data_IF_516788076276
#
_entry.id   IF_516788076276
#
_cell.length_a   1.000
_cell.length_b   1.000
_cell.length_c   1.000
_cell.angle_alpha   90.00
_cell.angle_beta   90.00
_cell.angle_gamma   90.00
#
_symmetry.space_group_name_H-M   'P 1'
#
loop_
_entity.id
_entity.type
_entity.pdbx_description
1 polymer ?
#
# COMPACT_ATOMS: atom_id res chain seq x y z
N UNK A 1 74.54 -25.41 -17.16
CA UNK A 1 74.71 -24.38 -18.45
C UNK A 1 73.59 -23.71 -18.81
N UNK A 2 73.55 -22.60 -18.13
CA UNK A 2 72.00 -21.99 -18.49
C UNK A 2 71.91 -21.62 -20.03
N UNK A 3 71.42 -21.86 -20.90
CA UNK A 3 71.24 -21.58 -22.48
C UNK A 3 70.75 -20.05 -22.29
N UNK A 4 71.36 -19.35 -23.00
CA UNK A 4 71.28 -17.67 -23.50
C UNK A 4 69.55 -17.44 -23.60
N UNK A 5 68.70 -18.03 -24.33
CA UNK A 5 67.64 -17.55 -24.55
C UNK A 5 66.87 -18.04 -23.23
N UNK A 6 66.81 -19.04 -22.40
CA UNK A 6 66.47 -19.31 -21.04
C UNK A 6 66.29 -18.13 -19.91
N UNK A 7 67.73 -17.89 -19.91
CA UNK A 7 67.89 -16.46 -19.68
C UNK A 7 67.67 -15.06 -20.12
N UNK A 8 66.80 -14.81 -21.37
CA UNK A 8 65.77 -13.86 -22.27
C UNK A 8 64.51 -13.66 -21.57
N UNK A 9 64.14 -15.50 -21.68
CA UNK A 9 62.72 -15.77 -21.42
C UNK A 9 62.42 -15.04 -19.91
N UNK A 10 63.52 -15.50 -18.88
CA UNK A 10 62.66 -15.54 -17.59
C UNK A 10 63.05 -13.87 -17.48
N UNK A 11 63.98 -13.12 -18.14
CA UNK A 11 64.03 -11.60 -18.02
C UNK A 11 63.04 -11.06 -18.34
N UNK A 12 62.53 -11.40 -19.66
CA UNK A 12 60.72 -10.89 -20.19
C UNK A 12 59.67 -11.39 -19.14
N UNK A 13 59.69 -12.43 -18.73
CA UNK A 13 58.72 -12.88 -17.47
C UNK A 13 58.62 -11.75 -16.57
N UNK A 14 59.75 -11.77 -15.69
CA UNK A 14 60.29 -11.02 -14.25
C UNK A 14 59.56 -9.58 -14.67
N UNK A 15 59.88 -9.24 -16.01
CA UNK A 15 59.54 -7.56 -16.32
C UNK A 15 57.84 -7.57 -16.22
N UNK A 16 56.84 -8.26 -17.17
CA UNK A 16 55.84 -8.47 -16.80
C UNK A 16 55.05 -8.76 -15.63
N UNK A 17 55.97 -9.32 -15.15
CA UNK A 17 55.18 -9.07 -13.09
C UNK A 17 55.62 -8.76 -12.63
N UNK A 18 56.35 -7.81 -12.58
CA UNK A 18 56.61 -6.51 -12.21
C UNK A 18 55.81 -5.73 -12.62
N UNK A 19 55.88 -5.05 -14.00
CA UNK A 19 54.56 -4.34 -14.31
C UNK A 19 53.18 -4.58 -14.07
N UNK A 20 52.66 -5.92 -14.25
CA UNK A 20 51.66 -6.13 -13.54
C UNK A 20 51.65 -5.32 -11.99
N UNK A 21 52.45 -5.66 -11.31
CA UNK A 21 52.51 -5.32 -10.30
C UNK A 21 52.12 -4.21 -9.50
N UNK A 22 52.94 -3.31 -10.33
CA UNK A 22 53.40 -2.01 -10.16
C UNK A 22 51.78 -1.40 -11.40
N UNK A 23 51.25 -1.51 -11.89
CA UNK A 23 50.38 -1.50 -12.27
C UNK A 23 48.75 -1.49 -11.49
N UNK A 24 48.77 -2.78 -10.81
CA UNK A 24 47.89 -3.31 -9.63
C UNK A 24 48.25 -1.91 -8.50
N UNK A 25 49.30 -1.45 -8.10
CA UNK A 25 49.49 -1.01 -6.72
C UNK A 25 48.82 0.63 -7.18
N UNK A 26 49.03 1.43 -8.53
CA UNK A 26 49.02 2.34 -9.44
C UNK A 26 47.32 2.91 -9.37
N UNK A 27 46.72 1.43 -9.87
CA UNK A 27 45.14 1.55 -9.96
C UNK A 27 44.52 1.52 -8.73
N UNK A 28 45.15 0.72 -7.44
CA UNK A 28 44.21 0.36 -6.02
C UNK A 28 44.91 1.84 -5.49
N UNK A 29 45.66 2.86 -5.56
CA UNK A 29 46.06 3.98 -4.96
C UNK A 29 44.88 5.12 -6.17
N UNK A 30 44.76 4.76 -6.93
CA UNK A 30 43.53 5.53 -7.91
C UNK A 30 42.41 5.65 -7.17
N UNK A 31 41.50 4.09 -7.13
CA UNK A 31 40.32 4.16 -6.43
C UNK A 31 39.97 3.88 -5.29
N UNK A 32 41.26 4.02 -4.27
CA UNK A 32 40.85 3.98 -2.80
C UNK A 32 41.16 5.59 -1.94
N UNK A 33 41.95 5.91 -2.93
CA UNK A 33 41.63 7.82 -2.70
C UNK A 33 40.71 8.56 -2.24
N UNK A 34 39.80 7.93 -3.09
CA UNK A 34 38.12 8.11 -3.14
C UNK A 34 37.52 8.01 -1.95
N UNK A 35 37.87 6.32 -1.78
CA UNK A 35 37.02 5.78 -0.19
C UNK A 35 37.28 6.29 1.07
N UNK A 36 38.68 6.99 1.09
CA UNK A 36 38.89 7.15 2.20
C UNK A 36 38.92 8.83 2.66
N UNK A 37 38.18 9.45 1.86
CA UNK A 37 37.32 10.88 1.92
C UNK A 37 36.33 10.30 2.21
N UNK A 38 35.29 9.39 2.09
CA UNK A 38 34.14 9.10 1.90
C UNK A 38 33.64 9.18 3.39
N UNK A 39 32.72 10.17 3.47
CA UNK A 39 31.99 10.49 4.61
C UNK A 39 31.59 9.75 6.06
N UNK A 40 32.05 9.50 6.60
CA UNK A 40 32.27 8.60 7.80
C UNK A 40 30.88 9.08 9.01
N UNK A 41 30.23 10.03 8.64
CA UNK A 41 28.32 10.14 9.34
C UNK A 41 28.31 8.64 8.98
N UNK A 42 27.67 8.62 10.66
CA UNK A 42 26.62 7.18 10.60
C UNK A 42 25.98 6.69 9.34
N UNK A 43 26.07 5.69 8.51
CA UNK A 43 24.67 5.63 7.40
C UNK A 43 23.88 5.31 8.50
N UNK A 44 22.60 6.34 8.48
CA UNK A 44 21.28 6.15 8.85
C UNK A 44 20.26 4.77 8.72
N UNK A 45 20.45 3.92 9.34
CA UNK A 45 19.42 2.58 8.46
C UNK A 45 18.91 2.74 7.73
N UNK A 46 18.23 2.26 6.58
CA UNK A 46 17.34 2.58 5.93
C UNK A 46 15.61 2.41 6.91
N UNK A 47 15.09 3.76 6.81
CA UNK A 47 14.10 3.41 8.13
C UNK A 47 13.00 2.73 7.21
N UNK A 48 12.67 1.33 7.04
CA UNK A 48 12.09 0.85 6.34
C UNK A 48 10.49 0.99 6.25
N UNK A 49 10.37 1.06 8.21
CA UNK A 49 9.31 1.45 8.68
C UNK A 49 9.03 2.26 9.83
N UNK A 50 9.11 3.47 9.62
CA UNK A 50 8.71 3.95 11.02
C UNK A 50 7.54 4.24 11.48
N UNK A 51 7.38 3.96 12.79
CA UNK A 51 6.14 3.40 13.46
C UNK A 51 5.62 5.37 13.20
N UNK A 52 4.06 5.15 12.62
CA UNK A 52 3.47 6.44 12.18
C UNK A 52 1.88 5.98 13.15
N UNK A 53 1.39 6.99 14.11
CA UNK A 53 0.00 6.76 14.59
C UNK A 53 -0.88 7.15 13.51
N UNK A 54 -1.55 6.17 13.04
CA UNK A 54 -2.62 5.74 12.17
C UNK A 54 -3.89 5.74 12.95
N UNK A 55 -5.57 6.40 12.93
CA UNK A 55 -6.63 6.05 13.00
C UNK A 55 -7.50 5.12 12.27
N UNK A 56 -7.85 3.67 12.82
CA UNK A 56 -8.56 2.73 12.97
C UNK A 56 -9.98 3.16 13.31
N UNK A 57 -10.65 3.19 11.76
CA UNK A 57 -12.43 3.41 12.27
C UNK A 57 -13.27 2.48 12.99
N UNK A 58 -12.77 2.20 14.06
CA UNK A 58 -13.70 0.64 14.83
C UNK A 58 -15.19 1.09 15.27
N UNK A 59 -15.59 -0.29 13.78
CA UNK A 59 -16.89 -0.71 13.81
C UNK A 59 -17.67 -1.11 15.89
N UNK A 60 -18.56 -0.52 15.90
CA UNK A 60 -19.43 -1.47 17.37
C UNK A 60 -20.80 -1.64 16.76
N UNK A 61 -20.96 -2.92 17.15
CA UNK A 61 -22.51 -3.49 16.63
C UNK A 61 -23.33 -3.82 17.97
N UNK A 62 -23.15 -2.82 18.90
CA UNK A 62 -23.83 -2.76 20.08
C UNK A 62 -24.81 -1.44 19.97
N UNK A 63 -23.99 -0.93 19.86
CA UNK A 63 -24.64 0.99 19.34
C UNK A 63 -24.50 1.44 18.09
N UNK A 64 -24.25 0.43 17.38
CA UNK A 64 -24.07 0.72 15.91
C UNK A 64 -23.42 1.83 15.45
N UNK A 65 -22.16 2.05 16.11
CA UNK A 65 -21.42 3.46 16.14
C UNK A 65 -20.08 3.02 15.78
N UNK A 66 -19.40 4.39 15.39
CA UNK A 66 -17.95 3.78 14.73
C UNK A 66 -16.99 4.74 15.53
N UNK A 67 -15.85 4.19 15.75
CA UNK A 67 -14.99 5.29 16.79
C UNK A 67 -14.07 4.94 16.29
N UNK A 68 -12.81 6.30 16.28
CA UNK A 68 -11.57 6.44 15.74
C UNK A 68 -10.89 6.29 16.78
N UNK A 69 -9.70 5.12 16.78
CA UNK A 69 -8.99 4.43 17.55
C UNK A 69 -7.74 4.68 16.65
N UNK A 70 -7.08 5.50 17.61
CA UNK A 70 -5.11 5.55 17.30
C UNK A 70 -4.58 4.89 17.59
N UNK A 71 -3.44 3.97 16.88
CA UNK A 71 -2.79 2.62 17.11
C UNK A 71 -1.50 3.15 16.23
N UNK A 72 -0.10 3.20 17.01
CA UNK A 72 1.07 2.88 16.70
C UNK A 72 1.31 1.80 15.85
N UNK A 73 1.90 1.89 14.21
CA UNK A 73 1.73 0.83 13.33
C UNK A 73 3.17 1.26 12.52
N UNK A 74 4.08 0.18 12.36
CA UNK A 74 4.93 0.84 11.17
C UNK A 74 4.69 0.06 10.05
N UNK A 75 4.19 1.79 9.21
CA UNK A 75 3.77 1.38 7.82
C UNK A 75 4.50 1.48 6.74
N UNK A 76 4.51 0.82 5.72
CA UNK A 76 5.12 0.76 4.07
C UNK A 76 5.01 2.57 3.92
N UNK A 77 6.10 2.73 2.82
CA UNK A 77 6.11 4.26 2.33
C UNK A 77 5.30 4.49 1.07
N UNK A 78 4.91 2.81 0.43
CA UNK A 78 3.94 3.00 -1.31
C UNK A 78 2.35 2.99 -0.36
N UNK A 79 1.70 4.21 -1.36
CA UNK A 79 0.53 4.13 -0.71
C UNK A 79 -0.65 2.76 -0.90
N UNK A 80 0.04 1.95 -2.19
CA UNK A 80 -0.97 0.80 -2.48
C UNK A 80 -0.72 -0.03 -1.15
N UNK A 81 0.23 -0.31 -0.88
CA UNK A 81 1.05 -1.79 0.27
C UNK A 81 0.54 -0.93 1.77
N UNK A 82 0.44 0.44 1.74
CA UNK A 82 -0.01 1.28 3.20
C UNK A 82 -1.35 0.77 2.94
N UNK A 83 -1.98 0.93 2.41
CA UNK A 83 -3.68 1.26 2.25
C UNK A 83 -4.07 -0.49 2.75
N UNK A 84 -3.52 -1.29 1.98
CA UNK A 84 -3.53 -2.90 2.56
C UNK A 84 -3.21 -2.89 3.80
N UNK A 85 -2.04 -2.61 4.42
CA UNK A 85 -1.40 -3.15 5.93
C UNK A 85 -2.45 -2.00 7.04
N UNK A 86 -3.28 -1.23 6.49
CA UNK A 86 -3.74 -0.72 7.36
C UNK A 86 -5.50 -1.08 7.72
N UNK A 87 -5.28 -1.70 6.14
CA UNK A 87 -6.76 -2.75 6.25
C UNK A 87 -6.76 -4.05 7.31
N UNK A 88 -5.41 -4.59 7.17
CA UNK A 88 -4.99 -5.84 7.57
C UNK A 88 -5.01 -5.75 9.29
N UNK A 89 -4.53 -4.38 9.18
CA UNK A 89 -4.11 -3.85 10.86
C UNK A 89 -5.54 -4.00 11.82
N UNK A 90 -6.64 -3.30 10.78
CA UNK A 90 -8.27 -3.12 11.02
C UNK A 90 -8.82 -4.51 11.34
N UNK A 91 -8.71 -5.73 10.27
CA UNK A 91 -9.41 -6.55 10.34
C UNK A 91 -8.72 -7.32 11.26
N UNK A 92 -7.54 -7.50 11.96
CA UNK A 92 -6.86 -7.98 12.87
C UNK A 92 -7.29 -7.55 14.32
N UNK A 93 -7.71 -6.36 14.49
CA UNK A 93 -8.07 -5.70 15.84
C UNK A 93 -9.98 -6.36 15.61
N UNK A 94 -10.43 -6.41 14.65
CA UNK A 94 -11.95 -7.27 14.88
C UNK A 94 -11.44 -8.42 15.23
N UNK A 95 -10.40 -9.85 15.02
CA UNK A 95 -10.63 -10.87 15.52
C UNK A 95 -10.20 -10.97 16.75
N UNK A 96 -9.53 -10.31 17.88
CA UNK A 96 -9.65 -10.14 18.98
C UNK A 96 -10.48 -10.15 19.60
N UNK A 97 -10.32 -11.00 20.73
CA UNK A 97 -11.17 -11.40 21.97
C UNK A 97 -12.24 -10.08 22.38
N UNK A 98 -11.59 -8.98 22.96
CA UNK A 98 -12.29 -7.92 22.54
C UNK A 98 -13.17 -6.65 21.70
N UNK A 99 -13.07 -7.71 20.33
CA UNK A 99 -13.56 -6.80 19.44
C UNK A 99 -14.81 -7.11 19.71
N UNK A 100 -15.48 -5.24 19.47
CA UNK A 100 -17.21 -5.18 19.78
C UNK A 100 -18.49 -5.32 18.41
N UNK A 101 -17.35 -5.88 17.39
CA UNK A 101 -17.37 -5.52 16.08
C UNK A 101 -17.37 -7.00 15.32
N UNK A 102 -18.22 -8.20 15.10
CA UNK A 102 -17.66 -9.46 14.60
C UNK A 102 -17.35 -9.61 13.08
N UNK A 103 -16.03 -9.68 12.66
CA UNK A 103 -15.90 -10.24 11.09
C UNK A 103 -15.30 -11.64 11.44
N UNK A 104 -15.54 -11.95 9.84
CA UNK A 104 -15.01 -12.94 9.13
C UNK A 104 -13.89 -13.49 10.12
N UNK A 105 -13.30 -15.10 10.41
CA UNK A 105 -11.76 -15.13 10.78
C UNK A 105 -11.17 -15.25 9.48
N UNK A 106 -9.81 -14.98 9.81
CA UNK A 106 -8.73 -15.38 8.44
C UNK A 106 -8.21 -13.66 8.11
N UNK A 107 -7.11 -14.20 7.17
CA UNK A 107 -6.69 -12.92 5.94
C UNK A 107 -8.27 -12.70 5.43
N UNK A 108 -8.64 -11.04 5.10
CA UNK A 108 -9.43 -10.70 4.85
C UNK A 108 -9.42 -10.11 3.75
N UNK A 109 -8.12 -9.11 3.26
CA UNK A 109 -7.99 -8.33 2.26
C UNK A 109 -7.01 -9.44 1.36
N UNK A 110 -7.02 -8.86 0.27
CA UNK A 110 -5.88 -9.90 -0.70
C UNK A 110 -5.14 -9.08 -1.28
N UNK A 111 -5.77 -7.83 -1.84
CA UNK A 111 -5.16 -6.69 -2.45
C UNK A 111 -5.59 -5.11 -2.36
N UNK A 112 -5.05 -4.36 -2.28
CA UNK A 112 -5.26 -2.85 -2.71
C UNK A 112 -4.95 -1.90 -3.90
N UNK A 113 -5.38 -1.86 -4.74
CA UNK A 113 -5.33 -1.33 -6.24
C UNK A 113 -5.78 0.41 -6.03
N UNK A 114 -5.17 1.44 -6.33
CA UNK A 114 -5.23 2.79 -6.07
C UNK A 114 -5.12 3.10 -7.36
N UNK A 115 -6.11 3.84 -8.08
CA UNK A 115 -6.43 4.33 -9.24
C UNK A 115 -6.81 5.83 -9.21
N UNK A 116 -6.14 6.67 -10.00
CA UNK A 116 -6.64 7.86 -9.95
C UNK A 116 -7.73 8.47 -10.73
N UNK A 117 -8.20 9.55 -10.44
CA UNK A 117 -9.71 9.81 -11.20
C UNK A 117 -9.35 11.59 -11.54
N UNK A 118 -9.81 11.81 -12.29
CA UNK A 118 -10.88 11.01 -13.36
C UNK A 118 -10.39 9.51 -14.01
N UNK A 119 -11.43 8.59 -13.97
CA UNK A 119 -11.50 7.58 -15.31
C UNK A 119 -10.55 8.14 -16.92
N UNK A 120 -10.01 7.78 -17.39
CA UNK A 120 -9.98 8.20 -19.11
C UNK A 120 -9.21 9.74 -19.07
N UNK A 121 -8.69 10.31 -17.92
CA UNK A 121 -7.65 11.77 -18.18
C UNK A 121 -6.65 11.55 -18.77
N UNK A 122 -6.02 10.32 -19.35
CA UNK A 122 -5.37 10.21 -20.17
C UNK A 122 -5.59 10.03 -21.23
N UNK A 123 -6.95 9.92 -21.79
CA UNK A 123 -7.80 9.80 -23.18
C UNK A 123 -7.57 10.85 -23.68
N UNK A 124 -8.64 11.91 -23.02
CA UNK A 124 -8.43 13.24 -23.33
C UNK A 124 -7.72 14.27 -23.74
N UNK A 125 -6.67 13.86 -23.45
CA UNK A 125 -4.91 14.06 -24.15
C UNK A 125 -4.88 13.72 -25.13
N UNK A 126 -5.72 12.10 -25.56
CA UNK A 126 -5.64 12.08 -27.12
C UNK A 126 -6.41 12.55 -27.99
N UNK A 127 -6.86 13.87 -27.89
CA UNK A 127 -8.09 14.47 -29.01
C UNK A 127 -9.20 13.51 -29.20
N UNK A 128 -9.56 12.29 -28.67
CA UNK A 128 -10.68 11.62 -28.60
C UNK A 128 -11.77 12.05 -27.71
N UNK A 129 -12.71 13.29 -28.05
CA UNK A 129 -14.00 12.80 -27.59
C UNK A 129 -14.74 11.92 -26.93
N UNK A 130 -15.26 11.75 -25.37
CA UNK A 130 -15.58 10.86 -25.13
C UNK A 130 -17.01 10.57 -25.54
N UNK A 131 -17.10 9.31 -25.02
CA UNK A 131 -18.59 8.94 -25.68
C UNK A 131 -19.63 9.08 -24.71
N UNK A 132 -21.07 9.53 -25.16
CA UNK A 132 -22.27 9.59 -24.05
C UNK A 132 -22.42 8.72 -22.95
N UNK A 133 -21.88 7.15 -23.23
CA UNK A 133 -22.28 6.46 -21.90
C UNK A 133 -20.34 6.74 -21.06
N UNK A 134 -19.00 7.06 -21.94
CA UNK A 134 -18.08 7.40 -20.62
C UNK A 134 -18.37 8.70 -19.99
N UNK A 135 -19.51 9.83 -20.55
CA UNK A 135 -19.77 10.96 -19.49
C UNK A 135 -20.75 10.51 -18.66
N UNK A 136 -21.42 9.17 -18.54
CA UNK A 136 -22.60 9.36 -17.40
C UNK A 136 -21.97 8.14 -16.39
N UNK A 137 -20.68 7.54 -16.59
CA UNK A 137 -19.75 6.83 -15.16
C UNK A 137 -19.45 8.17 -14.45
N UNK A 138 -19.79 7.99 -13.07
CA UNK A 138 -19.51 8.71 -11.87
C UNK A 138 -17.99 9.23 -11.72
N UNK A 139 -17.26 8.14 -11.86
CA UNK A 139 -15.80 8.04 -12.25
C UNK A 139 -15.27 8.93 -13.04
N UNK A 140 -15.95 9.53 -14.29
CA UNK A 140 -15.06 10.48 -14.74
C UNK A 140 -15.00 11.65 -15.10
N UNK A 141 -16.20 12.10 -13.73
CA UNK A 141 -16.07 13.58 -13.51
C UNK A 141 -15.54 13.66 -12.13
N UNK A 142 -15.05 12.57 -11.47
CA UNK A 142 -14.44 12.50 -9.88
C UNK A 142 -13.10 12.74 -10.01
N UNK A 143 -12.80 13.61 -8.58
CA UNK A 143 -11.35 13.96 -8.25
C UNK A 143 -11.09 13.61 -7.13
N UNK A 144 -9.55 12.80 -7.32
CA UNK A 144 -9.08 11.81 -6.22
C UNK A 144 -8.58 10.63 -6.63
N UNK A 145 -8.87 9.83 -6.00
CA UNK A 145 -8.04 7.97 -6.43
C UNK A 145 -9.60 7.39 -5.93
N UNK A 146 -9.18 6.30 -6.23
CA UNK A 146 -10.40 5.36 -6.05
C UNK A 146 -9.58 4.02 -5.42
N UNK A 147 -9.75 3.90 -4.27
CA UNK A 147 -9.23 2.37 -3.84
C UNK A 147 -10.09 1.11 -4.07
N UNK A 148 -9.57 0.47 -5.07
CA UNK A 148 -10.14 -0.76 -5.32
C UNK A 148 -9.63 -1.60 -4.78
N UNK A 149 -10.48 -2.53 -3.74
CA UNK A 149 -9.68 -3.54 -2.21
C UNK A 149 -10.70 -5.06 -2.96
N UNK A 150 -9.49 -5.68 -3.26
CA UNK A 150 -10.07 -7.09 -3.45
C UNK A 150 -10.16 -8.27 -2.43
N UNK A 151 -10.84 -8.40 -1.75
CA UNK A 151 -11.64 -9.55 -0.81
C UNK A 151 -11.16 -10.64 -1.02
N UNK A 152 -11.07 -11.55 -0.04
CA UNK A 152 -10.65 -13.03 -0.40
C UNK A 152 -12.23 -13.79 0.17
N UNK A 153 -12.96 -14.64 -0.75
CA UNK A 153 -14.26 -15.61 -1.03
C UNK A 153 -14.00 -15.93 0.65
N UNK A 154 -13.34 -16.41 1.06
CA UNK A 154 -13.05 -17.27 2.36
C UNK A 154 -13.80 -16.43 3.47
N UNK A 155 -13.31 -15.29 3.33
CA UNK A 155 -13.72 -14.28 4.65
C UNK A 155 -14.67 -13.40 4.46
N UNK A 156 -15.16 -13.39 2.98
CA UNK A 156 -16.12 -13.03 2.92
C UNK A 156 -18.01 -14.43 2.88
N UNK A 157 -17.34 -15.26 2.84
CA UNK A 157 -18.25 -16.57 3.05
C UNK A 157 -18.24 -16.87 4.47
N UNK A 158 -17.35 -16.40 4.73
CA UNK A 158 -17.60 -15.91 6.67
C UNK A 158 -17.85 -15.66 7.29
N UNK A 159 -18.32 -14.18 7.30
CA UNK A 159 -18.57 -13.42 7.38
C UNK A 159 -20.21 -12.80 7.81
N UNK A 160 -20.28 -12.75 9.50
CA UNK A 160 -21.25 -12.92 9.73
C UNK A 160 -22.29 -11.87 8.90
N UNK A 161 -23.89 -12.55 8.91
CA UNK A 161 -25.25 -11.86 8.09
C UNK A 161 -25.73 -10.73 9.08
N UNK A 162 -26.01 -9.83 8.49
CA UNK A 162 -26.62 -8.92 9.25
C UNK A 162 -26.57 -7.59 8.77
N UNK A 163 -27.63 -6.73 8.49
CA UNK A 163 -27.58 -5.24 7.85
C UNK A 163 -26.33 -4.50 8.34
N UNK A 164 -26.87 -4.05 9.93
CA UNK A 164 -26.17 -3.37 10.82
C UNK A 164 -24.81 -4.06 10.70
N UNK A 165 -24.09 -5.16 10.87
CA UNK A 165 -22.85 -5.85 10.58
C UNK A 165 -22.17 -5.33 9.40
N UNK A 166 -22.54 -5.87 8.34
CA UNK A 166 -22.11 -5.62 6.79
C UNK A 166 -21.70 -4.08 6.82
N UNK A 167 -23.53 -3.46 7.04
CA UNK A 167 -22.48 -2.16 6.57
C UNK A 167 -21.50 -1.18 7.66
N UNK A 168 -21.85 -1.78 8.94
CA UNK A 168 -20.70 -0.87 9.70
C UNK A 168 -19.09 -1.40 9.37
N UNK A 169 -19.29 -2.61 8.86
CA UNK A 169 -17.66 -3.13 7.94
C UNK A 169 -17.34 -2.32 6.99
N UNK A 170 -18.32 -2.03 5.73
CA UNK A 170 -18.05 -1.54 5.08
C UNK A 170 -17.50 0.08 5.31
N UNK A 171 -18.75 0.68 5.91
CA UNK A 171 -18.03 2.13 6.57
C UNK A 171 -16.81 2.28 7.31
N UNK A 172 -16.36 1.04 8.16
CA UNK A 172 -15.18 1.27 8.69
C UNK A 172 -14.22 0.82 7.60
N UNK A 173 -13.83 0.23 6.63
CA UNK A 173 -12.92 0.18 5.86
C UNK A 173 -13.13 1.41 5.08
N UNK A 174 -14.10 2.18 4.83
CA UNK A 174 -13.65 3.19 3.65
C UNK A 174 -13.58 4.43 4.52
N UNK A 175 -13.90 4.60 5.85
CA UNK A 175 -13.12 5.58 6.41
C UNK A 175 -11.83 5.39 7.12
N UNK A 176 -11.97 4.10 7.40
CA UNK A 176 -9.84 4.15 7.96
C UNK A 176 -9.54 3.98 6.71
N UNK A 177 -9.38 3.92 5.10
CA UNK A 177 -9.13 4.23 4.33
C UNK A 177 -9.00 5.73 4.24
N UNK A 178 -9.73 6.47 4.32
CA UNK A 178 -10.18 8.26 3.93
C UNK A 178 -9.30 8.87 5.04
N UNK A 179 -9.60 8.14 6.29
CA UNK A 179 -8.59 9.20 7.74
C UNK A 179 -6.95 9.07 7.14
N UNK A 180 -6.59 8.01 6.85
CA UNK A 180 -5.42 7.69 6.62
C UNK A 180 -4.56 7.82 5.40
N UNK A 181 -5.67 7.95 4.28
CA UNK A 181 -5.19 8.51 3.23
C UNK A 181 -6.29 9.66 2.62
N UNK A 182 -6.33 10.40 2.41
CA UNK A 182 -7.23 11.43 2.40
C UNK A 182 -7.32 11.96 0.73
N UNK A 183 -6.44 11.50 -0.03
CA UNK A 183 -6.42 11.12 -1.34
C UNK A 183 -7.56 9.85 -1.93
N UNK A 184 -7.62 9.02 -1.45
CA UNK A 184 -8.71 8.37 -1.78
C UNK A 184 -10.22 8.94 -1.21
N UNK A 185 -11.23 9.28 -2.30
CA UNK A 185 -12.75 9.61 -2.31
C UNK A 185 -13.12 8.68 -2.50
N UNK A 186 -12.57 7.29 -2.98
CA UNK A 186 -13.95 6.25 -3.41
C UNK A 186 -13.39 5.19 -3.21
N UNK A 187 -14.27 4.20 -3.02
CA UNK A 187 -13.93 2.52 -2.79
C UNK A 187 -14.78 1.81 -3.32
N UNK A 188 -14.21 0.86 -4.42
CA UNK A 188 -14.66 -0.22 -4.96
C UNK A 188 -14.57 -1.40 -3.89
N UNK A 189 -15.39 -2.58 -3.87
CA UNK A 189 -15.32 -4.06 -3.50
C UNK A 189 -14.73 -5.05 -4.79
N UNK A 190 -14.08 -6.03 -4.74
CA UNK A 190 -13.84 -7.30 -5.29
C UNK A 190 -13.90 -8.05 -4.84
N UNK A 191 -14.20 -9.11 -4.83
CA UNK A 191 -14.07 -10.58 -4.35
C UNK A 191 -13.21 -11.61 -5.24
N UNK A 192 -11.82 -11.90 -4.65
CA UNK A 192 -11.05 -12.73 -5.77
C UNK A 192 -10.83 -12.20 -7.01
N UNK A 193 -10.91 -10.85 -7.22
CA UNK A 193 -10.95 -10.23 -8.43
C UNK A 193 -11.71 -9.78 -9.58
N UNK A 194 -12.83 -10.44 -8.78
CA UNK A 194 -14.25 -10.26 -9.67
C UNK A 194 -15.76 -9.44 -8.97
N UNK A 195 -16.16 -8.73 -9.30
CA UNK A 195 -17.79 -7.86 -8.80
C UNK A 195 -18.45 -8.77 -8.37
N UNK A 196 -18.83 -8.54 -6.83
CA UNK A 196 -19.92 -9.53 -6.65
C UNK A 196 -21.04 -8.82 -5.68
N UNK A 197 -21.86 -9.48 -5.78
CA UNK A 197 -23.79 -8.39 -5.51
C UNK A 197 -23.42 -7.94 -4.25
N UNK A 198 -23.37 -8.88 -3.23
CA UNK A 198 -23.13 -8.11 -1.91
C UNK A 198 -22.14 -9.25 -1.07
N UNK A 199 -21.80 -8.68 0.23
CA UNK A 199 -21.21 -9.11 1.14
C UNK A 199 -21.84 -10.71 1.42
N UNK A 200 -22.56 -10.33 2.69
CA UNK A 200 -23.07 -11.50 3.34
C UNK A 200 -24.76 -11.46 3.02
N UNK A 201 -25.39 -10.29 2.01
CA UNK A 201 -26.98 -10.66 1.86
C UNK A 201 -27.02 -9.57 1.54
N UNK A 202 -26.79 -8.49 2.29
CA UNK A 202 -27.58 -7.25 2.58
C UNK A 202 -27.00 -5.59 2.29
N UNK A 203 -25.67 -5.99 1.77
CA UNK A 203 -24.82 -4.84 1.42
C UNK A 203 -24.76 -4.96 -0.23
N UNK A 204 -24.71 -4.17 -0.61
CA UNK A 204 -24.43 -4.11 -2.30
C UNK A 204 -22.82 -3.79 -2.62
N UNK A 205 -22.00 -5.06 -3.28
CA UNK A 205 -20.37 -4.64 -3.04
C UNK A 205 -20.43 -4.57 -4.54
N UNK A 206 -20.95 -4.14 -5.62
CA UNK A 206 -21.10 -3.71 -7.02
C UNK A 206 -21.07 -2.36 -7.30
N UNK A 207 -21.44 -1.42 -6.39
CA UNK A 207 -21.46 -0.21 -6.30
C UNK A 207 -20.40 0.69 -5.88
N UNK A 208 -19.79 1.48 -6.29
CA UNK A 208 -18.71 2.27 -5.43
C UNK A 208 -18.94 3.18 -4.52
N UNK A 209 -18.48 3.26 -3.74
CA UNK A 209 -18.91 4.27 -1.76
C UNK A 209 -18.16 5.37 -2.40
N UNK A 210 -18.91 6.77 -2.24
CA UNK A 210 -17.84 7.83 -1.69
C UNK A 210 -18.17 7.67 -0.25
N UNK A 211 -16.96 8.35 0.08
CA UNK A 211 -16.49 8.21 1.35
C UNK A 211 -17.12 9.53 2.33
N UNK A 212 -17.76 10.43 1.68
CA UNK A 212 -18.60 11.69 2.05
C UNK A 212 -19.42 11.13 2.22
N UNK A 213 -20.36 10.27 1.59
CA UNK A 213 -21.43 9.45 2.05
C UNK A 213 -21.28 8.80 3.40
N UNK A 214 -20.31 8.12 3.55
CA UNK A 214 -20.27 7.34 4.68
C UNK A 214 -20.10 8.16 5.99
N UNK A 215 -19.70 9.37 6.36
CA UNK A 215 -19.62 10.29 7.12
C UNK A 215 -21.20 10.97 7.47
N UNK A 216 -22.21 9.85 7.77
CA UNK A 216 -23.11 10.32 8.61
C UNK A 216 -23.18 10.23 9.89
N UNK A 217 -23.39 11.42 10.15
CA UNK A 217 -23.37 12.50 11.45
C UNK A 217 -22.42 11.69 12.84
N UNK A 218 -21.51 12.66 13.11
CA UNK A 218 -21.37 13.41 14.87
C UNK A 218 -22.27 13.36 15.35
N UNK A 219 -22.85 12.93 16.43
CA UNK A 219 -23.87 12.93 17.48
C UNK A 219 -24.00 13.98 17.98
N UNK A 220 -25.71 14.58 17.80
CA UNK A 220 -26.29 15.80 18.16
C UNK A 220 -25.66 16.75 19.06
N UNK A 221 -25.43 17.92 18.80
CA UNK A 221 -25.49 18.79 19.94
C UNK A 221 -26.40 18.45 21.00
N UNK A 222 -26.39 18.89 22.44
CA UNK A 222 -27.88 18.85 23.15
C UNK A 222 -28.47 20.07 22.97
N UNK A 223 -29.52 19.93 22.52
CA UNK A 223 -30.37 21.07 22.95
C UNK A 223 -30.63 21.79 23.82
N UNK A 224 -30.11 22.72 24.50
CA UNK A 224 -30.61 23.71 25.41
C UNK A 224 -31.74 24.40 24.75
#
# INVERSE_FOLDING_TARGET
MISKYQRILFAVLLGSSVLMAVFLVYMHRRNFAEVKNADNTPIEAPVYSASEDVTLDLANDADGTITPTTRSIALPQQSAVRARALLEHLLAEYTLPRAKHVVGGGIAVDDVFLVNLPLGASVLNSGTLPSKEENADPLTHASGELAVVNLRGAWVEAHPPGITSETLTIQSIVGTLHTNLPEITKVRFLVEGRPRATLAGNVELDRTYDVDSTVTAPAGKPSE
#
